data_IF_158424671517
#
_entry.id   IF_158424671517
#
_cell.length_a   1.000
_cell.length_b   1.000
_cell.length_c   1.000
_cell.angle_alpha   90.00
_cell.angle_beta   90.00
_cell.angle_gamma   90.00
#
_symmetry.space_group_name_H-M   'P 1'
#
loop_
_entity.id
_entity.type
_entity.pdbx_description
1 polymer ?
#
# COMPACT_ATOMS: atom_id res chain seq x y z
N UNK A 1 -22.16 8.54 -2.06
CA UNK A 1 -22.12 7.25 -1.66
C UNK A 1 -21.25 6.82 -0.43
N UNK A 2 -21.95 5.87 0.12
CA UNK A 2 -21.57 5.69 1.36
C UNK A 2 -19.78 5.63 1.06
N UNK A 3 -19.15 5.94 2.61
CA UNK A 3 -17.86 5.79 3.26
C UNK A 3 -17.60 4.65 3.53
N UNK A 4 -17.22 3.82 2.32
CA UNK A 4 -16.67 2.66 2.05
C UNK A 4 -15.89 2.62 3.50
N UNK A 5 -16.15 1.69 4.28
CA UNK A 5 -15.38 1.79 5.46
C UNK A 5 -13.62 1.67 5.15
N UNK A 6 -13.55 2.63 5.80
CA UNK A 6 -11.75 2.84 5.53
C UNK A 6 -11.06 1.72 5.92
N UNK A 7 -11.01 0.85 4.77
CA UNK A 7 -10.52 -0.74 4.77
C UNK A 7 -8.98 -0.81 5.03
N UNK A 8 -8.93 -1.78 5.77
CA UNK A 8 -7.85 -2.42 5.82
C UNK A 8 -8.05 -3.12 4.60
N UNK A 9 -7.25 -3.46 3.36
CA UNK A 9 -5.78 -3.36 3.48
C UNK A 9 -4.75 -3.01 2.34
N UNK A 10 -3.73 -2.20 2.83
CA UNK A 10 -2.79 -1.31 2.09
C UNK A 10 -2.02 -2.78 0.85
N UNK A 11 -2.19 -3.71 1.33
CA UNK A 11 -1.71 -5.17 0.27
C UNK A 11 -2.82 -4.82 -0.84
N UNK A 12 -3.76 -5.11 -0.40
CA UNK A 12 -4.90 -5.11 -1.73
C UNK A 12 -4.40 -4.62 -2.89
N UNK A 13 -4.40 -3.14 -2.57
CA UNK A 13 -4.75 -2.21 -3.24
C UNK A 13 -3.41 -2.41 -4.08
N UNK A 14 -2.27 -3.06 -4.12
CA UNK A 14 -0.89 -3.27 -4.41
C UNK A 14 -1.27 -4.50 -5.60
N UNK A 15 -1.93 -5.85 -4.90
CA UNK A 15 -2.25 -6.80 -5.44
C UNK A 15 -3.18 -6.20 -6.67
N UNK A 16 -4.23 -5.38 -6.59
CA UNK A 16 -5.21 -5.24 -7.38
C UNK A 16 -4.76 -4.68 -8.77
N UNK A 17 -3.44 -3.46 -8.40
CA UNK A 17 -3.02 -2.76 -9.25
C UNK A 17 -1.88 -3.37 -9.89
N UNK A 18 -0.98 -4.73 -9.59
CA UNK A 18 -0.32 -5.32 -10.34
C UNK A 18 -0.96 -5.80 -11.13
N UNK A 19 -1.99 -6.87 -10.89
CA UNK A 19 -3.22 -7.35 -12.12
C UNK A 19 -3.38 -6.78 -12.87
N UNK A 20 -3.74 -5.63 -13.12
CA UNK A 20 -3.73 -4.64 -14.21
C UNK A 20 -2.82 -4.73 -14.98
N UNK A 21 -3.29 -5.52 -16.67
CA UNK A 21 -2.29 -5.80 -18.13
C UNK A 21 -1.43 -4.33 -18.35
N UNK A 22 -1.95 -3.19 -18.16
CA UNK A 22 -0.89 -2.42 -18.82
C UNK A 22 0.29 -2.31 -17.76
N UNK A 23 0.31 -2.61 -16.31
CA UNK A 23 1.35 -2.71 -14.92
C UNK A 23 2.04 -4.19 -15.41
N UNK A 24 1.14 -4.78 -16.01
CA UNK A 24 1.85 -6.04 -15.70
C UNK A 24 3.22 -6.39 -16.67
N UNK A 25 2.21 -5.62 -17.93
CA UNK A 25 2.93 -5.43 -19.25
C UNK A 25 4.50 -4.83 -19.16
N UNK A 26 4.39 -3.57 -18.29
CA UNK A 26 5.32 -2.60 -17.64
C UNK A 26 6.47 -3.64 -17.08
N UNK A 27 6.34 -4.55 -16.29
CA UNK A 27 7.01 -5.19 -15.32
C UNK A 27 7.92 -6.34 -15.93
N UNK A 28 7.12 -6.97 -16.89
CA UNK A 28 7.17 -8.35 -17.70
C UNK A 28 8.10 -7.69 -19.15
N UNK A 29 7.75 -6.57 -19.54
CA UNK A 29 8.23 -6.59 -20.83
C UNK A 29 9.51 -5.48 -20.91
N UNK A 30 9.69 -4.49 -19.97
CA UNK A 30 10.63 -3.45 -20.36
C UNK A 30 11.78 -3.44 -19.37
N UNK A 31 12.96 -3.15 -19.61
CA UNK A 31 14.09 -2.52 -18.66
C UNK A 31 14.08 -1.94 -17.31
N UNK A 32 15.31 -1.75 -16.42
CA UNK A 32 14.94 -1.09 -15.11
C UNK A 32 14.28 0.38 -14.86
N UNK A 33 14.77 0.73 -16.27
CA UNK A 33 14.65 2.33 -16.24
C UNK A 33 13.47 2.67 -16.80
N UNK A 34 12.29 1.93 -16.53
CA UNK A 34 10.61 1.93 -16.53
C UNK A 34 9.90 1.69 -15.26
N UNK A 35 10.85 1.11 -13.84
CA UNK A 35 10.50 1.20 -12.34
C UNK A 35 9.70 3.30 -12.42
N UNK A 36 10.36 3.58 -12.81
CA UNK A 36 9.59 4.69 -12.78
C UNK A 36 8.04 5.42 -12.88
N UNK A 37 7.70 4.50 -14.05
CA UNK A 37 6.25 4.72 -14.87
C UNK A 37 5.49 3.74 -13.71
N UNK A 38 6.01 3.03 -13.79
CA UNK A 38 5.27 2.22 -12.71
C UNK A 38 4.91 2.15 -11.61
N UNK A 39 5.49 3.31 -10.85
CA UNK A 39 5.51 3.60 -9.75
C UNK A 39 4.67 4.96 -9.54
N UNK A 40 4.84 5.91 -10.51
CA UNK A 40 4.47 6.78 -11.12
C UNK A 40 2.46 6.59 -10.93
N UNK A 41 2.16 5.80 -12.04
CA UNK A 41 1.38 4.97 -12.01
C UNK A 41 0.13 4.38 -10.40
N UNK A 42 0.90 3.92 -9.98
CA UNK A 42 0.69 2.95 -8.58
C UNK A 42 0.39 4.30 -8.18
N UNK A 43 1.12 5.49 -7.84
CA UNK A 43 1.40 6.53 -6.97
C UNK A 43 0.19 7.51 -7.09
N UNK A 44 -0.11 7.75 -8.46
CA UNK A 44 -1.60 8.48 -8.76
C UNK A 44 -2.92 7.49 -8.39
N UNK A 45 -2.86 6.26 -8.54
CA UNK A 45 -3.69 5.55 -8.79
C UNK A 45 -4.21 5.55 -6.63
N UNK A 46 -3.33 5.08 -5.91
CA UNK A 46 -3.28 5.28 -4.65
C UNK A 46 -3.56 6.92 -4.08
N UNK A 47 -3.01 8.11 -4.58
CA UNK A 47 -3.72 9.05 -4.01
C UNK A 47 -5.34 9.34 -4.49
N UNK A 48 -5.66 9.18 -6.02
CA UNK A 48 -7.18 8.77 -5.66
C UNK A 48 -8.01 8.57 -5.02
N UNK A 49 -7.16 7.08 -4.24
CA UNK A 49 -8.12 6.33 -3.44
C UNK A 49 -7.81 6.79 -1.87
N UNK A 50 -6.49 7.30 -1.58
CA UNK A 50 -6.27 7.49 -0.27
C UNK A 50 -5.56 9.00 0.17
N UNK A 51 -5.68 9.81 -0.54
CA UNK A 51 -5.35 11.48 -1.07
C UNK A 51 -6.03 12.53 -0.02
N UNK A 52 -7.12 12.29 0.74
CA UNK A 52 -7.88 12.64 1.97
C UNK A 52 -7.46 12.49 3.67
N UNK A 53 -7.71 13.19 4.17
CA UNK A 53 -7.30 13.11 5.57
C UNK A 53 -8.10 11.94 6.12
N UNK A 54 -7.38 11.60 7.01
CA UNK A 54 -8.54 10.07 7.92
C UNK A 54 -9.58 10.91 8.27
N UNK A 55 -11.02 10.72 8.39
CA UNK A 55 -11.83 10.83 9.45
C UNK A 55 -11.53 10.68 11.25
N UNK A 56 -11.83 11.43 12.05
CA UNK A 56 -11.86 10.93 13.40
C UNK A 56 -12.19 9.17 13.39
N UNK A 57 -12.07 8.46 14.14
CA UNK A 57 -12.52 7.13 14.61
C UNK A 57 -13.58 6.75 14.90
N UNK A 58 -14.68 6.28 14.77
CA UNK A 58 -15.49 5.83 15.28
C UNK A 58 -15.82 5.22 16.55
N UNK A 59 -16.78 4.68 17.15
CA UNK A 59 -16.87 4.13 18.67
C UNK A 59 -16.57 2.52 17.88
N UNK A 60 -17.44 1.83 16.93
CA UNK A 60 -16.74 0.62 16.01
C UNK A 60 -15.88 0.69 15.80
N UNK A 61 -15.45 1.36 15.36
CA UNK A 61 -13.24 1.07 14.60
C UNK A 61 -12.73 1.15 15.66
N UNK A 62 -13.32 1.81 16.94
CA UNK A 62 -12.30 1.68 17.99
C UNK A 62 -12.30 1.08 19.10
N UNK A 63 -13.28 0.04 19.01
CA UNK A 63 -13.87 -1.19 20.24
C UNK A 63 -12.65 -2.53 19.31
N UNK A 64 -12.82 -2.44 17.16
CA UNK A 64 -12.04 -3.58 16.66
C UNK A 64 -10.84 -3.32 16.97
N UNK A 65 -10.60 -1.56 17.35
CA UNK A 65 -8.81 -2.31 17.08
C UNK A 65 -8.23 -2.36 18.62
N UNK A 66 -9.09 -1.97 19.58
CA UNK A 66 -9.44 -2.01 20.99
C UNK A 66 -8.96 -4.25 21.08
N UNK A 67 -10.05 -4.94 20.65
CA UNK A 67 -9.83 -5.85 20.83
C UNK A 67 -8.69 -6.89 19.37
N UNK A 68 -7.83 -5.92 19.51
CA UNK A 68 -6.48 -6.52 18.58
C UNK A 68 -5.53 -6.69 19.88
N UNK A 69 -5.57 -5.67 21.10
CA UNK A 69 -4.42 -6.20 21.89
C UNK A 69 -5.17 -6.93 22.81
N UNK A 70 -4.28 -8.09 23.39
CA UNK A 70 -4.69 -8.89 24.03
C UNK A 70 -3.97 -8.52 25.77
N UNK A 71 -3.43 -7.85 25.99
CA UNK A 71 -2.99 -7.17 27.08
C UNK A 71 -3.76 -6.13 27.96
N UNK A 72 -4.23 -6.38 29.67
CA UNK A 72 -4.95 -5.11 29.98
C UNK A 72 -4.14 -3.73 30.15
N UNK A 73 -2.61 -3.95 29.73
CA UNK A 73 -2.35 -2.41 29.31
C UNK A 73 -2.12 -2.15 28.47
N UNK A 74 -2.29 -2.80 27.09
CA UNK A 74 -2.73 -2.43 26.00
C UNK A 74 -3.96 -1.77 25.87
N UNK A 75 -5.02 -2.20 26.60
CA UNK A 75 -6.43 -2.05 27.01
C UNK A 75 -6.80 0.02 27.51
N UNK A 76 -6.14 -0.50 28.60
CA UNK A 76 -6.18 0.65 29.58
C UNK A 76 -5.63 2.19 28.76
N UNK A 77 -4.78 2.02 28.42
CA UNK A 77 -4.19 3.53 27.51
C UNK A 77 -4.67 3.60 25.92
N UNK A 78 -5.41 2.76 25.77
CA UNK A 78 -6.06 3.37 24.23
C UNK A 78 -7.06 4.17 24.34
N UNK A 79 -7.28 5.08 23.52
CA UNK A 79 -8.50 6.42 23.43
C UNK A 79 -8.58 6.04 21.65
N UNK A 80 -9.66 6.88 21.73
CA UNK A 80 -10.35 6.52 20.50
C UNK A 80 -9.19 7.41 19.38
N UNK A 81 -9.00 7.32 18.08
CA UNK A 81 -7.94 8.16 17.36
C UNK A 81 -8.72 9.37 16.57
N UNK A 82 -8.18 10.42 17.13
CA UNK A 82 -8.40 12.02 16.37
C UNK A 82 -8.21 11.95 14.97
N UNK A 83 -9.11 12.93 14.47
CA UNK A 83 -8.83 12.86 13.18
C UNK A 83 -7.50 13.34 12.70
N UNK A 84 -7.25 12.65 11.82
CA UNK A 84 -5.66 12.80 11.34
C UNK A 84 -5.21 14.22 10.45
N UNK A 85 -3.89 14.84 11.46
CA UNK A 85 -3.71 15.76 11.16
C UNK A 85 -2.77 16.24 9.85
N UNK A 86 -2.81 17.19 8.83
CA UNK A 86 -1.78 17.09 7.74
C UNK A 86 -0.63 16.07 7.87
N UNK A 87 0.25 16.44 8.80
CA UNK A 87 1.57 16.13 8.84
C UNK A 87 1.32 14.57 8.93
N UNK A 88 0.74 14.13 9.75
CA UNK A 88 0.48 12.52 9.89
C UNK A 88 0.09 11.89 8.39
N UNK A 89 -1.05 12.99 7.87
CA UNK A 89 -1.19 12.54 6.33
C UNK A 89 0.36 12.52 5.51
N UNK A 90 0.81 13.27 5.61
CA UNK A 90 2.31 13.67 4.78
C UNK A 90 2.71 12.58 4.96
N UNK A 91 3.43 12.14 6.70
CA UNK A 91 3.83 11.13 6.81
C UNK A 91 3.26 9.43 6.47
N UNK A 92 2.27 9.55 6.41
CA UNK A 92 1.29 8.15 5.41
C UNK A 92 1.82 8.20 4.34
N UNK A 93 1.51 9.43 3.69
CA UNK A 93 1.75 8.89 2.06
C UNK A 93 2.88 9.00 1.51
N UNK A 94 4.38 9.41 2.72
CA UNK A 94 5.18 9.21 1.89
C UNK A 94 5.66 7.46 2.43
N UNK A 95 5.43 7.05 3.66
CA UNK A 95 5.75 5.51 3.99
C UNK A 95 4.89 5.00 2.98
N UNK A 96 3.51 5.19 2.54
CA UNK A 96 2.67 4.33 1.27
C UNK A 96 4.14 4.78 -0.22
N UNK A 97 4.51 5.72 -0.57
CA UNK A 97 5.12 5.86 -1.84
C UNK A 97 6.50 5.20 -1.77
N UNK A 98 7.18 4.99 -0.24
CA UNK A 98 8.23 4.43 -0.10
C UNK A 98 8.13 3.00 -0.44
N UNK A 99 6.99 2.32 -0.12
CA UNK A 99 6.35 0.88 0.52
C UNK A 99 6.31 0.64 -1.18
N UNK A 100 5.43 1.32 -1.73
CA UNK A 100 4.98 1.34 -3.52
C UNK A 100 6.61 0.98 -4.31
N UNK A 101 7.44 2.08 -3.87
CA UNK A 101 8.96 1.74 -4.84
C UNK A 101 9.26 0.58 -4.68
N UNK A 102 9.49 0.34 -3.02
CA UNK A 102 10.66 -0.99 -2.57
C UNK A 102 9.59 -2.18 -3.56
N UNK A 103 8.05 -2.15 -3.36
CA UNK A 103 7.53 -3.54 -4.06
C UNK A 103 7.61 -3.38 -5.32
N UNK A 104 7.89 -2.59 -6.01
CA UNK A 104 7.97 -2.34 -7.35
C UNK A 104 9.47 -2.93 -7.69
N UNK A 105 10.07 -2.27 -7.15
CA UNK A 105 11.47 -3.13 -7.44
C UNK A 105 11.86 -4.23 -7.23
N UNK A 106 11.37 -4.68 -6.34
CA UNK A 106 11.59 -6.25 -5.88
C UNK A 106 11.13 -7.15 -6.94
N UNK A 107 9.75 -6.67 -7.68
CA UNK A 107 8.96 -7.16 -8.70
C UNK A 107 9.85 -7.74 -9.86
N UNK A 108 10.54 -6.60 -10.20
CA UNK A 108 11.62 -6.29 -11.35
C UNK A 108 12.90 -7.33 -11.29
N UNK A 109 13.24 -7.44 -9.95
CA UNK A 109 14.31 -8.06 -9.82
C UNK A 109 14.22 -9.70 -9.73
N UNK A 110 12.89 -10.02 -9.26
CA UNK A 110 12.41 -11.69 -9.27
C UNK A 110 12.15 -11.91 -11.17
N UNK A 111 11.71 -11.03 -11.69
CA UNK A 111 11.71 -11.33 -13.30
C UNK A 111 12.87 -11.31 -13.62
N UNK A 112 13.67 -10.83 -13.63
CA UNK A 112 15.06 -10.91 -14.01
C UNK A 112 15.70 -12.08 -13.33
N UNK A 113 15.70 -12.17 -12.08
CA UNK A 113 15.88 -13.84 -11.58
C UNK A 113 15.59 -15.09 -12.77
N UNK A 114 14.08 -14.58 -12.91
CA UNK A 114 13.37 -16.04 -13.23
C UNK A 114 14.03 -16.11 -14.90
N UNK A 115 14.49 -15.30 -15.60
CA UNK A 115 14.73 -14.59 -16.88
C UNK A 115 16.45 -15.22 -16.99
N UNK A 116 16.97 -15.47 -15.68
CA UNK A 116 18.31 -15.91 -15.42
C UNK A 116 18.50 -17.30 -15.60
N UNK A 117 17.46 -17.46 -14.64
CA UNK A 117 17.64 -19.46 -14.22
C UNK A 117 17.04 -20.22 -15.92
N UNK A 118 16.11 -19.29 -16.42
CA UNK A 118 15.32 -20.19 -18.27
C UNK A 118 16.54 -19.90 -19.02
N UNK A 119 17.26 -19.12 -18.91
CA UNK A 119 18.42 -19.46 -20.24
C UNK A 119 19.61 -20.33 -19.78
N UNK A 120 20.49 -20.26 -18.18
CA UNK A 120 20.58 -21.47 -17.31
C UNK A 120 20.75 -22.81 -17.37
N UNK A 121 19.13 -23.02 -18.08
CA UNK A 121 18.62 -24.31 -17.16
C UNK A 121 18.19 -25.06 -19.08
N UNK A 122 19.28 -24.63 -20.35
CA UNK A 122 19.18 -25.46 -21.29
C UNK A 122 20.53 -25.51 -22.14
#
# INVERSE_FOLDING_TARGET
MPVRAWLPVKCDLLEAIYAMPEVAALITTRPRGYIHLVVAILQERYLLAFGHLRPAETDEQFLTRQSLYTSAAGHRNLRPLPAESHTEWLLRRLQAEERIYRWVRYQFQSVARRGVQEKEGV
#
